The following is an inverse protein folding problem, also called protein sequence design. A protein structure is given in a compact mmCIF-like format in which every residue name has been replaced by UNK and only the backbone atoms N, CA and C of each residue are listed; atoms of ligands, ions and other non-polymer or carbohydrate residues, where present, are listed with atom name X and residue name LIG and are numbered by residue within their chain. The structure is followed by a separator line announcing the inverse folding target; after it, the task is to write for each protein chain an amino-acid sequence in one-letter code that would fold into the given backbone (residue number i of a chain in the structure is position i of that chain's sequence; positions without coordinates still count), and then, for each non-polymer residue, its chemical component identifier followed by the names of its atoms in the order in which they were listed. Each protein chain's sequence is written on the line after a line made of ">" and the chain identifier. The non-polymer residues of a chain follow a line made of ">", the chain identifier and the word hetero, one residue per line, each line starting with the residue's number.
data_IF_488963095604
#
_entry.id   IF_488963095604
#
_cell.length_a   1.000
_cell.length_b   1.000
_cell.length_c   1.000
_cell.angle_alpha   90.00
_cell.angle_beta   90.00
_cell.angle_gamma   90.00
#
_symmetry.space_group_name_H-M   'P 1'
#
loop_
_entity.id
_entity.type
_entity.pdbx_description
1 polymer ?
#
# COMPACT_ATOMS: atom_id res chain seq x y z
N UNK A 1 2.58 -19.42 -2.25
CA UNK A 1 2.80 -18.76 -3.14
C UNK A 1 3.44 -17.97 -2.46
N UNK A 2 4.29 -17.38 -3.52
CA UNK A 2 4.98 -16.47 -2.69
C UNK A 2 4.79 -14.55 -2.97
N UNK A 3 5.04 -13.71 -2.17
CA UNK A 3 4.75 -12.58 -2.43
C UNK A 3 5.66 -11.59 -2.48
N UNK A 4 6.15 -10.71 -3.48
CA UNK A 4 6.75 -9.62 -3.27
C UNK A 4 6.40 -7.95 -2.52
N UNK A 5 7.09 -7.73 -1.75
CA UNK A 5 6.48 -6.38 -1.47
C UNK A 5 7.11 -5.25 -0.83
N UNK A 6 7.12 -4.30 -0.51
CA UNK A 6 7.96 -3.42 -0.90
C UNK A 6 8.49 -2.86 0.69
N UNK A 7 9.73 -2.78 1.20
CA UNK A 7 10.57 -3.10 2.17
C UNK A 7 10.08 -2.44 3.60
N UNK A 8 10.62 -2.23 4.41
CA UNK A 8 9.94 -1.80 5.68
C UNK A 8 9.77 -0.36 6.20
N UNK A 9 10.74 0.25 5.64
CA UNK A 9 10.74 1.82 5.18
C UNK A 9 9.80 2.46 4.26
N UNK A 10 8.75 1.10 3.43
CA UNK A 10 7.94 1.86 2.30
C UNK A 10 6.74 2.29 2.79
N UNK A 11 6.08 3.79 2.79
CA UNK A 11 4.86 3.82 3.33
C UNK A 11 3.73 2.90 2.30
N UNK A 12 4.05 2.36 1.71
CA UNK A 12 2.80 1.19 0.49
C UNK A 12 2.68 -0.15 1.13
N UNK A 13 4.31 -0.34 2.00
CA UNK A 13 3.69 -1.64 2.65
C UNK A 13 3.16 -1.33 4.20
N UNK A 14 3.39 -0.20 4.70
CA UNK A 14 2.01 0.18 5.89
C UNK A 14 0.93 0.58 5.49
N UNK A 15 0.44 0.58 4.10
CA UNK A 15 -1.07 1.01 4.01
C UNK A 15 -1.59 -0.42 3.39
N UNK A 16 -0.30 -1.77 2.66
CA UNK A 16 -1.09 -2.72 2.59
C UNK A 16 -0.97 -3.21 4.20
N UNK A 17 -0.64 -3.26 4.92
CA UNK A 17 -0.36 -3.74 6.45
C UNK A 17 -2.24 -3.24 6.70
N UNK A 18 -2.35 -1.61 6.87
CA UNK A 18 -3.55 -1.20 7.73
C UNK A 18 -3.94 -2.11 7.09
N UNK A 19 -4.90 -1.50 5.45
CA UNK A 19 -6.18 -1.75 5.13
C UNK A 19 -6.07 -2.92 4.47
N UNK A 20 -5.00 -3.92 4.23
CA UNK A 20 -4.97 -5.35 3.99
C UNK A 20 -5.01 -6.01 4.74
N UNK A 21 -4.03 -6.37 5.92
CA UNK A 21 -3.65 -7.30 6.43
C UNK A 21 -4.56 -7.35 7.78
N UNK A 22 -4.52 -6.04 8.41
CA UNK A 22 -5.07 -5.81 9.57
C UNK A 22 -6.97 -5.65 9.36
N UNK A 23 -7.37 -5.05 8.11
CA UNK A 23 -8.78 -5.20 7.79
C UNK A 23 -9.67 -7.00 7.82
N UNK A 24 -8.37 -7.67 7.15
CA UNK A 24 -8.51 -9.14 6.80
C UNK A 24 -8.46 -10.12 8.09
N UNK A 25 -7.09 -9.33 8.95
CA UNK A 25 -7.38 -9.81 10.30
C UNK A 25 -8.38 -9.61 11.33
N UNK A 26 -9.17 -8.99 11.37
CA UNK A 26 -10.37 -8.31 11.73
C UNK A 26 -11.39 -9.12 11.50
N UNK A 27 -11.50 -9.84 10.55
CA UNK A 27 -12.47 -10.96 10.02
C UNK A 27 -12.53 -12.32 11.10
N UNK A 28 -11.42 -12.37 11.32
CA UNK A 28 -11.19 -13.44 12.54
C UNK A 28 -11.84 -12.60 13.87
N UNK A 29 -13.03 -13.79 14.91
CA UNK A 29 -13.56 -13.23 16.06
C UNK A 29 -12.76 -12.47 17.20
N UNK A 30 -11.51 -14.22 17.41
CA UNK A 30 -10.33 -14.12 17.99
C UNK A 30 -9.80 -12.79 17.91
N UNK A 31 -9.08 -12.26 16.57
CA UNK A 31 -7.88 -11.12 16.57
C UNK A 31 -8.88 -9.53 16.67
N UNK A 32 -10.22 -9.58 16.37
CA UNK A 32 -10.78 -8.59 16.20
C UNK A 32 -11.06 -8.28 17.73
N UNK A 33 -11.63 -9.18 18.51
CA UNK A 33 -11.44 -9.31 19.98
C UNK A 33 -10.24 -8.42 20.89
N UNK A 34 -9.27 -9.11 20.49
CA UNK A 34 -7.63 -8.75 20.68
C UNK A 34 -7.52 -7.31 20.47
N UNK A 35 -7.97 -6.68 19.41
CA UNK A 35 -7.97 -5.43 18.73
C UNK A 35 -8.92 -4.34 19.85
N UNK A 36 -9.87 -5.06 20.00
CA UNK A 36 -10.48 -4.33 20.77
C UNK A 36 -10.70 -3.90 22.06
N UNK A 37 -9.51 -5.08 22.49
CA UNK A 37 -9.53 -4.81 24.34
C UNK A 37 -7.98 -4.59 24.46
N UNK A 38 -7.27 -4.47 23.19
CA UNK A 38 -5.74 -4.00 23.19
C UNK A 38 -5.28 -3.72 21.91
N UNK A 39 -5.41 -2.67 21.30
CA UNK A 39 -4.94 -2.45 19.82
C UNK A 39 -3.35 -2.45 19.68
N UNK A 40 -2.59 -2.13 20.82
CA UNK A 40 -1.21 -2.23 20.44
C UNK A 40 -1.11 -4.07 20.52
N UNK A 41 -1.78 -4.84 21.32
CA UNK A 41 -1.13 -6.13 21.24
C UNK A 41 -1.69 -7.02 19.66
N UNK A 42 -2.90 -6.66 19.38
CA UNK A 42 -3.19 -6.28 17.98
C UNK A 42 -2.46 -6.29 16.95
N UNK A 43 -1.48 -5.14 16.80
CA UNK A 43 -0.69 -4.31 16.22
C UNK A 43 0.79 -5.22 15.98
N UNK A 44 1.27 -5.63 17.41
CA UNK A 44 2.21 -7.03 17.50
C UNK A 44 1.99 -7.91 17.05
N UNK A 45 0.98 -8.76 16.69
CA UNK A 45 0.13 -10.12 16.09
C UNK A 45 0.62 -9.80 15.14
N UNK A 46 -0.43 -8.71 14.05
CA UNK A 46 -0.61 -8.81 12.88
C UNK A 46 0.36 -7.95 11.48
N UNK A 47 0.96 -7.30 12.46
CA UNK A 47 1.23 -6.20 11.60
C UNK A 47 2.83 -6.63 10.76
N UNK A 48 3.15 -7.70 12.15
CA UNK A 48 4.23 -8.90 11.42
C UNK A 48 4.30 -9.51 9.84
N UNK A 49 4.66 -9.28 8.60
CA UNK A 49 4.44 -10.19 7.62
C UNK A 49 5.31 -11.47 7.95
N UNK A 50 4.60 -12.46 7.20
CA UNK A 50 5.31 -13.77 7.17
C UNK A 50 6.74 -13.95 6.92
N UNK A 51 7.13 -14.72 8.08
CA UNK A 51 8.40 -14.93 7.94
C UNK A 51 8.65 -16.32 7.67
N UNK A 52 7.97 -17.24 7.50
CA UNK A 52 8.18 -18.46 6.91
C UNK A 52 8.72 -18.68 5.58
N UNK A 53 8.97 -17.66 4.68
CA UNK A 53 9.51 -17.59 3.33
C UNK A 53 8.60 -17.31 2.01
N UNK A 54 7.52 -17.07 2.58
CA UNK A 54 6.32 -16.36 1.44
C UNK A 54 6.18 -15.27 1.75
N UNK A 55 6.83 -14.41 2.28
CA UNK A 55 7.03 -13.12 1.93
C UNK A 55 8.74 -12.57 1.61
N UNK A 56 8.67 -11.72 0.58
CA UNK A 56 10.33 -11.50 -0.17
C UNK A 56 10.24 -9.90 0.35
N UNK A 57 11.14 -9.06 0.88
CA UNK A 57 11.14 -7.84 1.00
C UNK A 57 12.06 -7.64 -0.38
N UNK A 58 11.15 -6.85 -1.16
CA UNK A 58 11.67 -5.86 -2.40
C UNK A 58 12.51 -4.82 -1.83
N UNK A 59 13.48 -4.14 -2.79
CA UNK A 59 14.02 -3.07 -2.62
C UNK A 59 12.99 -1.60 -3.01
N UNK A 60 12.92 -0.33 -2.83
CA UNK A 60 12.51 0.93 -3.18
C UNK A 60 11.81 0.98 -4.39
N UNK A 61 12.23 0.09 -5.41
CA UNK A 61 11.98 0.13 -6.93
C UNK A 61 11.17 -0.80 -7.18
N UNK A 62 9.59 -0.35 -6.93
CA UNK A 62 8.17 -0.97 -7.50
C UNK A 62 8.58 -1.65 -9.24
N UNK A 63 9.30 -1.25 -10.07
CA UNK A 63 9.54 -1.51 -11.17
C UNK A 63 10.34 -2.70 -11.16
N UNK A 64 11.12 -3.43 -9.93
CA UNK A 64 11.80 -4.35 -10.03
C UNK A 64 11.03 -5.63 -9.05
N UNK A 65 9.81 -5.14 -8.82
CA UNK A 65 8.34 -6.04 -8.46
C UNK A 65 7.86 -6.16 -9.71
N UNK A 66 7.89 -5.36 -10.68
CA UNK A 66 6.80 -6.21 -11.56
C UNK A 66 8.10 -6.86 -12.82
N UNK A 67 8.51 -6.17 -12.72
CA UNK A 67 10.13 -7.54 -13.61
C UNK A 67 10.53 -8.65 -13.30
N UNK A 68 10.23 -8.88 -11.77
CA UNK A 68 10.47 -10.04 -10.97
C UNK A 68 8.93 -10.91 -11.00
N UNK A 69 7.72 -10.27 -10.76
CA UNK A 69 6.71 -11.10 -11.33
C UNK A 69 6.62 -11.61 -12.31
N UNK A 70 7.44 -10.90 -13.59
CA UNK A 70 6.86 -11.52 -15.67
C UNK A 70 7.56 -12.50 -14.94
N UNK A 71 8.87 -12.78 -14.60
CA UNK A 71 9.49 -14.45 -14.78
C UNK A 71 9.34 -14.91 -13.82
N UNK A 72 8.23 -14.35 -12.77
CA UNK A 72 7.97 -15.75 -11.70
C UNK A 72 6.49 -16.09 -11.32
N UNK A 73 5.70 -17.20 -12.05
CA UNK A 73 5.09 -17.83 -12.77
C UNK A 73 4.16 -17.92 -11.56
N UNK A 74 2.84 -17.22 -10.82
CA UNK A 74 2.11 -17.86 -9.69
C UNK A 74 2.45 -16.75 -8.62
N UNK A 75 3.50 -16.28 -8.68
CA UNK A 75 3.54 -15.08 -7.79
C UNK A 75 2.98 -13.60 -7.48
N UNK A 76 2.34 -13.37 -6.45
CA UNK A 76 1.87 -12.12 -6.58
C UNK A 76 3.09 -10.78 -5.93
N UNK A 77 2.71 -9.58 -5.98
CA UNK A 77 3.26 -8.81 -6.24
C UNK A 77 2.60 -7.10 -5.48
N UNK A 78 2.63 -6.77 -4.29
CA UNK A 78 2.66 -5.51 -3.45
C UNK A 78 3.28 -4.40 -3.95
N UNK A 79 2.94 -3.30 -4.59
CA UNK A 79 3.27 -1.79 -5.78
C UNK A 79 1.78 -0.95 -5.85
N UNK A 80 2.41 -0.09 -5.72
CA UNK A 80 1.40 1.50 -5.92
C UNK A 80 1.03 1.48 -7.98
N UNK A 81 -0.27 1.77 -7.56
CA UNK A 81 -1.27 1.97 -8.78
C UNK A 81 -0.69 2.06 -9.80
N UNK A 82 0.18 3.04 -10.06
CA UNK A 82 0.61 3.59 -11.25
C UNK A 82 1.64 2.60 -11.93
N UNK A 83 2.47 1.91 -11.16
CA UNK A 83 2.97 0.73 -12.03
C UNK A 83 2.34 -0.40 -12.30
N UNK A 84 1.14 -0.47 -12.11
CA UNK A 84 0.06 -1.88 -12.39
C UNK A 84 -0.08 -1.07 -13.93
N UNK A 85 -1.03 0.30 -13.66
CA UNK A 85 -1.30 0.82 -15.54
C UNK A 85 -0.09 0.92 -16.25
N UNK A 86 1.07 1.77 -15.71
CA UNK A 86 1.84 1.42 -17.05
C UNK A 86 2.30 0.03 -17.13
N UNK A 87 2.31 -0.54 -16.53
CA UNK A 87 2.36 -2.40 -16.89
C UNK A 87 1.19 -3.58 -17.17
N UNK A 88 0.07 -2.61 -17.56
CA UNK A 88 -1.10 -3.55 -17.90
C UNK A 88 -0.79 -4.48 -18.70
N UNK A 89 -0.26 -4.75 -19.83
CA UNK A 89 -0.02 -5.44 -20.71
C UNK A 89 0.64 -6.64 -20.40
N UNK A 90 1.49 -6.64 -18.96
CA UNK A 90 2.53 -7.52 -18.28
C UNK A 90 2.08 -8.18 -17.35
N UNK A 91 1.42 -7.40 -16.36
CA UNK A 91 0.86 -8.05 -15.02
C UNK A 91 -0.51 -7.31 -14.62
N UNK A 92 -1.70 -8.49 -13.94
CA UNK A 92 -2.87 -7.89 -13.58
C UNK A 92 -2.94 -7.52 -12.51
N UNK A 93 -3.73 -6.38 -12.50
CA UNK A 93 -4.22 -5.95 -10.56
C UNK A 93 -5.25 -7.40 -10.52
N UNK A 94 -4.87 -7.58 -8.74
CA UNK A 94 -5.82 -8.15 -7.87
C UNK A 94 -7.46 -7.82 -7.49
N UNK A 95 -8.25 -8.25 -7.74
CA UNK A 95 -9.71 -7.67 -7.75
C UNK A 95 -9.85 -8.59 -5.71
N UNK A 96 -10.39 -6.80 -5.26
CA UNK A 96 -10.64 -7.30 -3.95
C UNK A 96 -11.96 -6.99 -3.76
N UNK A 97 -12.78 -7.66 -3.00
CA UNK A 97 -13.84 -7.99 -2.42
C UNK A 97 -15.11 -7.26 -3.56
N UNK A 98 -14.90 -8.40 -5.06
CA UNK A 98 -15.34 -8.22 -6.10
C UNK A 98 -14.91 -6.54 -7.05
N UNK A 99 -14.45 -5.71 -6.46
CA UNK A 99 -13.84 -4.45 -6.87
C UNK A 99 -12.59 -4.76 -7.69
N UNK A 100 -11.83 -4.19 -9.00
CA UNK A 100 -10.97 -3.73 -9.79
C UNK A 100 -10.31 -2.41 -9.23
N UNK A 101 -8.79 -2.78 -9.59
CA UNK A 101 -8.21 -1.58 -9.27
C UNK A 101 -8.45 -0.63 -10.43
N UNK A 102 -9.32 0.19 -10.43
CA UNK A 102 -9.25 1.23 -11.27
C UNK A 102 -8.91 2.55 -11.27
N UNK A 103 -8.42 3.71 -11.54
CA UNK A 103 -8.28 5.10 -11.48
C UNK A 103 -10.03 5.48 -10.63
N UNK A 104 -10.83 5.42 -11.20
CA UNK A 104 -11.88 5.34 -11.00
C UNK A 104 -12.10 4.82 -9.29
N UNK A 105 -12.00 3.48 -9.29
CA UNK A 105 -12.48 2.74 -7.86
C UNK A 105 -11.30 3.46 -6.98
N UNK A 106 -10.14 3.52 -6.90
CA UNK A 106 -9.36 4.13 -5.88
C UNK A 106 -9.68 5.74 -5.70
N UNK A 107 -9.91 6.21 -6.97
CA UNK A 107 -10.46 7.98 -6.59
C UNK A 107 -11.54 7.73 -5.87
N UNK A 108 -12.37 7.34 -5.71
CA UNK A 108 -13.43 6.91 -5.34
C UNK A 108 -13.62 6.30 -4.10
N UNK A 109 -12.66 5.68 -3.60
CA UNK A 109 -12.56 4.94 -2.42
C UNK A 109 -12.84 3.48 -2.10
N UNK A 110 -13.83 2.93 -3.73
CA UNK A 110 -14.16 1.69 -3.92
C UNK A 110 -13.28 0.79 -3.71
N UNK A 111 -12.25 0.78 -3.80
CA UNK A 111 -11.59 -0.07 -3.97
C UNK A 111 -10.91 0.02 -2.79
N UNK A 112 -10.57 -1.19 -1.70
CA UNK A 112 -10.64 -1.23 -0.69
C UNK A 112 -8.92 -1.10 -0.20
N UNK A 113 -8.16 -1.07 -1.11
CA UNK A 113 -6.76 -0.88 -0.92
C UNK A 113 -6.04 0.30 -1.18
N UNK A 114 -7.29 1.74 -0.77
CA UNK A 114 -6.64 2.76 -1.50
C UNK A 114 -6.73 3.62 -0.83
N UNK A 115 -6.27 4.78 -0.50
CA UNK A 115 -6.17 5.35 0.38
C UNK A 115 -5.81 7.42 0.16
N UNK A 116 -6.06 8.21 0.77
CA UNK A 116 -5.79 9.76 0.39
C UNK A 116 -4.27 10.25 0.51
N UNK A 117 -3.35 10.26 -0.18
CA UNK A 117 -2.22 10.81 -0.31
C UNK A 117 -2.01 12.70 0.49
N UNK A 118 -1.26 12.29 1.49
CA UNK A 118 -1.18 14.17 1.92
C UNK A 118 0.26 14.55 1.75
N UNK A 119 0.34 15.95 1.86
CA UNK A 119 1.54 16.83 1.41
C UNK A 119 1.77 17.53 2.79
N UNK A 120 2.46 17.16 3.71
CA UNK A 120 2.81 18.24 4.94
C UNK A 120 3.95 18.90 4.92
N UNK A 121 3.25 20.37 4.97
CA UNK A 121 4.30 21.35 4.57
C UNK A 121 4.28 22.41 6.09
N UNK A 122 5.46 22.52 6.11
CA UNK A 122 5.74 23.42 7.44
C UNK A 122 5.86 24.79 7.00
N UNK A 123 4.80 25.03 8.03
CA UNK A 123 4.33 26.74 7.42
C UNK A 123 5.37 27.74 7.86
N UNK A 124 6.25 27.66 8.49
CA UNK A 124 7.35 28.37 8.93
C UNK A 124 8.50 28.65 7.23
N UNK A 125 8.17 27.80 6.46
CA UNK A 125 8.98 27.52 4.98
C UNK A 125 8.44 28.66 4.29
N UNK A 126 6.90 28.48 4.39
CA UNK A 126 6.20 29.58 3.09
C UNK A 126 6.80 31.06 3.23
N UNK A 127 7.56 31.38 2.47
CA UNK A 127 7.93 32.78 1.81
C UNK A 127 9.35 32.76 2.23
N UNK A 128 10.15 31.58 2.72
CA UNK A 128 11.73 31.14 2.98
C UNK A 128 11.77 30.63 1.41
N UNK A 129 11.03 28.87 1.57
CA UNK A 129 11.57 28.32 0.40
C UNK A 129 11.07 29.50 -0.69
N UNK A 130 11.72 29.48 -1.61
CA UNK A 130 11.33 30.00 -3.03
C UNK A 130 10.22 29.06 -3.71
N UNK A 131 9.13 29.56 -4.06
CA UNK A 131 7.74 28.79 -4.85
C UNK A 131 7.23 27.90 -4.23
N UNK A 132 7.02 27.80 -2.80
CA UNK A 132 6.72 27.13 -2.16
C UNK A 132 5.08 27.13 -2.17
N UNK A 133 4.75 28.38 -1.80
CA UNK A 133 3.23 28.81 -2.11
C UNK A 133 2.73 28.59 -2.79
N UNK A 134 3.29 28.26 -4.25
CA UNK A 134 3.12 28.71 -5.67
C UNK A 134 2.57 26.91 -5.93
N UNK A 135 3.65 26.33 -5.76
CA UNK A 135 3.40 25.05 -5.32
C UNK A 135 2.34 24.13 -4.43
N UNK A 136 2.24 24.57 -3.39
CA UNK A 136 1.14 24.08 -2.54
C UNK A 136 -0.40 24.70 -2.99
N UNK A 137 -0.24 25.84 -3.73
CA UNK A 137 -1.41 26.40 -4.49
C UNK A 137 -1.71 25.25 -5.82
N UNK A 138 -0.73 24.90 -6.41
CA UNK A 138 -0.87 24.11 -7.70
C UNK A 138 -1.05 22.59 -7.36
N UNK A 139 -0.80 22.09 -5.96
CA UNK A 139 -1.30 20.77 -5.72
C UNK A 139 -2.07 20.73 -5.74
N UNK A 140 -3.31 21.51 -4.88
CA UNK A 140 -4.03 21.33 -4.47
C UNK A 140 -5.57 21.58 -5.41
N UNK A 141 -5.04 22.60 -6.70
CA UNK A 141 -5.94 22.97 -7.54
C UNK A 141 -6.71 21.75 -8.48
#
# INVERSE_FOLDING_TARGET
>A
ILVYGPPPTSGTRDAFVELGIEAGARKFPTLDAIRSANEKLFKQRVDKLREDGGWIDAGENDNAIVATLTKTPGAMGVFGYSFLEENADKVKGATVNGVRPTASAITDGSYPLSRSLFIYVKKSMIGVTPGLREFVQEYVS
#
